data_IF_629998122382
#
_entry.id   IF_629998122382
#
_cell.length_a   1.000
_cell.length_b   1.000
_cell.length_c   1.000
_cell.angle_alpha   90.00
_cell.angle_beta   90.00
_cell.angle_gamma   90.00
#
_symmetry.space_group_name_H-M   'P 1'
#
loop_
_entity.id
_entity.type
_entity.pdbx_description
1 polymer ?
#
# COMPACT_ATOMS: atom_id res chain seq x y z
N UNK A 1 -11.55 -3.28 38.70
CA UNK A 1 -11.43 -1.95 38.01
C UNK A 1 -10.97 -1.73 36.57
N UNK A 2 -12.01 -1.56 35.92
CA UNK A 2 -12.00 -1.62 34.28
C UNK A 2 -12.20 -0.34 33.77
N UNK A 3 -11.42 0.36 33.65
CA UNK A 3 -11.54 1.81 33.38
C UNK A 3 -11.16 2.31 31.67
N UNK A 4 -11.66 2.45 30.81
CA UNK A 4 -12.01 3.13 29.95
C UNK A 4 -10.84 2.88 28.65
N UNK A 5 -11.82 1.91 27.56
CA UNK A 5 -11.04 2.21 26.58
C UNK A 5 -12.01 3.18 25.98
N UNK A 6 -11.17 4.48 25.56
CA UNK A 6 -11.41 5.24 25.03
C UNK A 6 -11.74 5.29 23.53
N UNK A 7 -12.42 6.10 22.79
CA UNK A 7 -13.03 6.32 21.46
C UNK A 7 -11.77 6.32 21.00
N UNK A 8 -11.42 5.98 19.53
CA UNK A 8 -10.69 5.44 18.59
C UNK A 8 -11.35 6.29 17.20
N UNK A 9 -12.01 7.44 17.47
CA UNK A 9 -11.72 8.85 16.57
C UNK A 9 -10.84 9.32 16.26
N UNK A 10 -9.64 9.03 15.51
CA UNK A 10 -8.95 9.57 15.25
C UNK A 10 -9.26 9.88 13.49
N UNK A 11 -9.47 11.09 13.29
CA UNK A 11 -9.52 11.54 12.05
C UNK A 11 -8.42 10.82 10.95
N UNK A 12 -8.60 10.72 9.72
CA UNK A 12 -7.36 10.40 9.01
C UNK A 12 -7.08 12.13 8.92
N UNK A 13 -7.52 12.92 8.91
CA UNK A 13 -6.81 14.04 9.27
C UNK A 13 -5.67 14.58 9.86
N UNK A 14 -6.02 13.76 11.11
CA UNK A 14 -5.42 14.07 12.62
C UNK A 14 -3.70 13.61 12.41
N UNK A 15 -4.00 12.45 11.38
CA UNK A 15 -2.75 11.64 11.01
C UNK A 15 -1.69 12.23 10.26
N UNK A 16 -0.42 13.12 10.62
CA UNK A 16 0.24 13.78 10.00
C UNK A 16 0.48 12.68 8.52
N UNK A 17 -0.02 12.76 7.21
CA UNK A 17 0.70 12.27 5.95
C UNK A 17 1.77 13.10 6.19
N UNK A 18 2.67 12.88 6.59
CA UNK A 18 3.95 13.05 6.45
C UNK A 18 4.67 12.27 4.54
N UNK A 19 5.62 12.97 4.13
CA UNK A 19 5.84 12.64 2.50
C UNK A 19 6.37 11.16 2.97
N UNK A 20 6.45 10.68 3.77
CA UNK A 20 6.98 9.08 3.88
C UNK A 20 6.13 8.08 4.06
N UNK A 21 4.66 8.58 4.14
CA UNK A 21 3.59 7.88 4.41
C UNK A 21 3.06 7.63 2.70
N UNK A 22 3.42 8.39 2.06
CA UNK A 22 3.21 8.37 0.35
C UNK A 22 3.80 7.29 0.16
N UNK A 23 2.81 6.33 -0.80
CA UNK A 23 4.28 5.28 -1.94
C UNK A 23 4.23 6.47 -2.47
N UNK A 24 5.94 6.08 -2.16
CA UNK A 24 6.72 7.00 -3.41
C UNK A 24 6.91 6.51 -4.86
N UNK A 25 6.36 5.23 -4.46
CA UNK A 25 6.96 4.41 -5.74
C UNK A 25 5.23 3.94 -6.28
N UNK A 26 4.89 3.60 -7.41
CA UNK A 26 3.80 3.08 -8.06
C UNK A 26 4.22 2.28 -9.36
N UNK A 27 3.29 1.11 -9.57
CA UNK A 27 3.43 0.57 -10.89
C UNK A 27 2.03 0.73 -11.67
N UNK A 28 2.62 -0.10 -13.21
CA UNK A 28 1.45 -0.10 -14.17
C UNK A 28 0.56 -1.50 -13.85
N UNK A 29 -0.50 -1.57 -14.69
CA UNK A 29 -1.35 -2.81 -14.24
C UNK A 29 -0.88 -3.89 -15.34
N UNK A 30 0.13 -3.57 -16.30
CA UNK A 30 1.16 -4.36 -17.25
C UNK A 30 1.89 -4.98 -16.36
N UNK A 31 1.91 -4.63 -15.65
CA UNK A 31 3.60 -4.98 -14.72
C UNK A 31 3.09 -6.84 -14.03
N UNK A 32 4.39 -7.49 -13.93
CA UNK A 32 3.90 -8.48 -13.67
C UNK A 32 4.00 -8.25 -11.59
N UNK A 33 3.31 -9.55 -11.06
CA UNK A 33 3.70 -9.66 -9.45
C UNK A 33 4.91 -9.78 -9.14
N UNK A 34 5.67 -10.33 -10.05
CA UNK A 34 7.68 -10.53 -10.13
C UNK A 34 8.11 -9.11 -10.16
N UNK A 35 7.51 -8.31 -10.74
CA UNK A 35 7.99 -6.69 -11.02
C UNK A 35 7.58 -5.79 -9.61
N UNK A 36 6.53 -6.22 -9.22
CA UNK A 36 5.56 -5.29 -7.72
C UNK A 36 6.55 -6.10 -6.84
N UNK A 37 6.89 -7.54 -6.60
CA UNK A 37 7.83 -7.80 -5.14
C UNK A 37 9.24 -7.13 -5.69
N UNK A 38 9.81 -7.21 -6.51
CA UNK A 38 11.02 -6.79 -6.90
C UNK A 38 11.00 -5.03 -6.10
N UNK A 39 10.21 -4.49 -7.03
CA UNK A 39 10.06 -3.30 -6.40
C UNK A 39 9.75 -2.73 -4.78
N UNK A 40 9.01 -3.91 -4.05
CA UNK A 40 8.92 -3.87 -2.71
C UNK A 40 9.80 -3.83 -2.21
N UNK A 41 10.36 -4.98 -2.49
CA UNK A 41 11.80 -5.23 -1.82
C UNK A 41 13.08 -4.88 -1.89
N UNK A 42 13.30 -3.79 -3.63
CA UNK A 42 13.93 -2.49 -3.28
C UNK A 42 14.27 -1.34 -2.40
N UNK A 43 12.43 -1.12 -2.86
CA UNK A 43 12.31 -0.25 -1.48
C UNK A 43 11.84 -0.23 -0.28
N UNK A 44 11.94 -1.52 0.28
CA UNK A 44 11.28 -1.46 1.59
C UNK A 44 10.18 -0.77 1.70
N UNK A 45 9.17 -1.41 0.82
CA UNK A 45 7.59 -1.06 1.12
C UNK A 45 6.80 -2.34 0.97
N UNK A 46 5.84 -2.36 1.88
CA UNK A 46 5.00 -3.23 1.64
C UNK A 46 3.75 -3.37 0.27
N UNK A 47 3.61 -1.75 0.10
CA UNK A 47 1.70 -1.79 -1.26
C UNK A 47 2.56 -0.62 -2.07
N UNK A 48 2.26 -1.39 -3.12
CA UNK A 48 2.06 0.21 -4.42
C UNK A 48 0.52 0.35 -5.20
N UNK A 49 0.70 1.89 -5.25
CA UNK A 49 -0.62 2.32 -6.19
C UNK A 49 -0.53 1.65 -7.14
N UNK A 50 -1.43 1.26 -8.21
CA UNK A 50 -1.29 0.67 -9.61
C UNK A 50 -2.47 1.81 -9.74
N UNK A 51 -1.19 2.89 -10.84
CA UNK A 51 -1.62 3.88 -11.38
C UNK A 51 -1.71 3.65 -12.89
N UNK A 52 -2.78 3.58 -13.69
CA UNK A 52 -2.74 3.12 -15.19
C UNK A 52 -1.85 4.51 -15.43
N UNK A 53 -1.78 4.12 -17.19
CA UNK A 53 -1.10 5.10 -17.77
C UNK A 53 -1.85 6.58 -17.84
N UNK A 54 -2.42 6.76 -17.80
CA UNK A 54 -3.59 7.76 -17.51
C UNK A 54 -3.55 8.73 -16.60
N UNK A 55 -2.49 7.83 -15.95
CA UNK A 55 -2.75 8.49 -14.42
C UNK A 55 -3.84 8.62 -13.36
N UNK A 56 -4.76 7.59 -13.75
CA UNK A 56 -5.71 7.26 -12.52
C UNK A 56 -5.32 6.23 -11.85
N UNK A 57 -5.38 6.18 -10.44
CA UNK A 57 -5.90 5.33 -9.29
C UNK A 57 -6.79 3.83 -9.60
N UNK A 58 -6.07 2.90 -10.03
CA UNK A 58 -6.88 1.18 -10.65
C UNK A 58 -6.51 0.96 -8.87
N UNK A 59 -6.01 0.39 -7.97
CA UNK A 59 -6.09 -0.04 -7.13
C UNK A 59 -4.53 0.27 -6.18
N UNK A 60 -4.79 -1.31 -5.31
CA UNK A 60 -3.81 -0.67 -4.31
C UNK A 60 -3.12 -2.65 -4.62
N UNK A 61 -2.03 -3.05 -4.57
CA UNK A 61 -1.49 -3.73 -4.38
C UNK A 61 -0.55 -4.55 -2.88
N UNK A 62 -0.76 -5.45 -2.55
CA UNK A 62 0.43 -5.47 -1.22
C UNK A 62 1.03 -6.94 -0.95
N UNK A 63 2.44 -7.23 -0.58
CA UNK A 63 3.06 -8.29 -0.80
C UNK A 63 2.48 -9.65 -0.27
N UNK A 64 0.99 -9.53 0.91
CA UNK A 64 0.49 -10.35 1.38
C UNK A 64 -0.34 -10.46 0.03
N UNK A 65 -1.14 -9.88 -1.39
CA UNK A 65 -1.76 -10.06 -1.96
C UNK A 65 -0.61 -10.54 -3.20
N UNK A 66 0.52 -10.66 -3.42
CA UNK A 66 1.14 -11.17 -3.88
C UNK A 66 1.80 -12.92 -3.78
N UNK A 67 2.17 -12.31 -2.16
CA UNK A 67 1.66 -14.41 -1.83
C UNK A 67 0.63 -15.00 -1.95
N UNK A 68 -0.80 -14.45 -1.87
CA UNK A 68 -2.17 -14.97 -2.34
C UNK A 68 -1.97 -15.70 -3.49
N UNK A 69 -1.53 -14.93 -4.95
CA UNK A 69 -1.42 -15.23 -6.03
C UNK A 69 -0.81 -15.84 -6.61
N UNK A 70 0.30 -15.73 -6.29
CA UNK A 70 1.71 -17.14 -6.65
C UNK A 70 1.58 -17.96 -5.81
N UNK A 71 1.28 -18.36 -4.46
CA UNK A 71 1.09 -19.43 -3.98
C UNK A 71 -0.16 -20.32 -4.52
N UNK A 72 -1.08 -19.64 -5.57
CA UNK A 72 -2.23 -20.56 -6.19
C UNK A 72 -2.15 -21.80 -6.96
#
# INVERSE_FOLDING_TARGET
MWHQWTEHRVLLSDIPTTLELIPKFTITPERTAHDAAALMSLHMTDALPVISDGGHLVGIITSADIVHWVAQ
#
